data_IF_187376177080
#
_entry.id   IF_187376177080
#
_cell.length_a   1.000
_cell.length_b   1.000
_cell.length_c   1.000
_cell.angle_alpha   90.00
_cell.angle_beta   90.00
_cell.angle_gamma   90.00
#
_symmetry.space_group_name_H-M   'P 1'
#
loop_
_entity.id
_entity.type
_entity.pdbx_description
1 polymer ?
#
# COMPACT_ATOMS: atom_id res chain seq x y z
N UNK A 1 -14.38 -45.05 47.17
CA UNK A 1 -12.96 -46.40 48.16
C UNK A 1 -12.13 -46.69 47.38
N UNK A 2 -11.13 -46.36 46.92
CA UNK A 2 -9.58 -47.12 46.37
C UNK A 2 -10.49 -47.48 44.94
N UNK A 3 -9.69 -48.04 43.60
CA UNK A 3 -8.29 -47.60 43.52
C UNK A 3 -7.93 -48.72 42.08
N UNK A 4 -7.57 -48.33 40.69
CA UNK A 4 -6.90 -47.86 39.99
C UNK A 4 -7.11 -46.99 39.06
N UNK A 5 -7.07 -46.03 37.91
CA UNK A 5 -5.71 -45.51 37.43
C UNK A 5 -5.20 -45.81 36.30
N UNK A 6 -4.18 -45.34 35.42
CA UNK A 6 -3.23 -45.58 34.30
C UNK A 6 -3.73 -44.65 33.01
N UNK A 7 -2.20 -44.01 32.24
CA UNK A 7 -1.88 -43.68 31.41
C UNK A 7 -2.22 -42.06 30.98
N UNK A 8 -1.51 -41.26 31.06
CA UNK A 8 -0.77 -39.77 30.51
C UNK A 8 -1.04 -40.23 28.90
N UNK A 9 -1.39 -39.66 28.11
CA UNK A 9 -1.08 -40.21 26.52
C UNK A 9 -1.56 -38.73 25.90
N UNK A 10 -0.41 -38.03 25.01
CA UNK A 10 0.10 -36.52 24.56
C UNK A 10 -1.13 -36.69 23.01
N UNK A 11 -1.96 -35.71 23.60
CA UNK A 11 -2.96 -35.15 22.44
C UNK A 11 -2.99 -33.21 22.46
N UNK A 12 -1.80 -33.08 22.45
CA UNK A 12 -1.47 -31.25 21.96
C UNK A 12 -2.25 -31.14 20.60
N UNK A 13 -3.47 -30.98 20.17
CA UNK A 13 -4.09 -31.04 19.08
C UNK A 13 -3.48 -29.86 18.24
N UNK A 14 -3.88 -29.64 16.72
CA UNK A 14 -2.75 -29.06 15.78
C UNK A 14 -3.16 -27.99 15.71
N UNK A 15 -4.46 -27.54 16.31
CA UNK A 15 -5.41 -26.09 15.60
C UNK A 15 -4.79 -25.22 16.66
N UNK A 16 -4.01 -25.28 17.68
CA UNK A 16 -3.32 -23.91 18.62
C UNK A 16 -1.85 -23.67 17.97
N UNK A 17 -1.18 -24.61 17.11
CA UNK A 17 0.06 -24.33 15.91
C UNK A 17 -0.15 -23.19 15.20
N UNK A 18 -1.27 -22.79 14.43
CA UNK A 18 -1.65 -22.15 13.47
C UNK A 18 -2.04 -20.63 14.10
N UNK A 19 -2.76 -20.34 15.28
CA UNK A 19 -2.93 -18.69 15.42
C UNK A 19 -1.79 -18.36 15.89
N UNK A 20 -0.32 -18.64 16.50
CA UNK A 20 0.64 -18.32 16.50
C UNK A 20 1.70 -18.15 15.26
N UNK A 21 1.45 -18.74 14.03
CA UNK A 21 1.68 -18.81 12.84
C UNK A 21 1.30 -17.46 12.41
N UNK A 22 -0.12 -16.94 12.73
CA UNK A 22 -0.89 -15.56 11.93
C UNK A 22 -0.10 -14.57 12.33
N UNK A 23 -0.07 -14.41 13.71
CA UNK A 23 1.65 -13.44 13.90
C UNK A 23 2.82 -12.85 13.47
N UNK A 24 3.56 -14.16 12.86
CA UNK A 24 4.35 -14.09 12.43
C UNK A 24 4.06 -13.29 10.56
N UNK A 25 3.26 -13.90 9.80
CA UNK A 25 2.92 -13.28 8.89
C UNK A 25 2.30 -12.06 9.14
N UNK A 26 1.87 -11.34 10.30
CA UNK A 26 1.49 -9.98 10.27
C UNK A 26 2.80 -9.50 10.36
N UNK A 27 3.69 -9.45 10.63
CA UNK A 27 4.89 -8.87 10.91
C UNK A 27 5.53 -8.33 9.88
N UNK A 28 5.86 -9.56 9.06
CA UNK A 28 6.31 -9.47 7.58
C UNK A 28 5.20 -8.39 6.48
N UNK A 29 4.34 -8.28 7.10
CA UNK A 29 2.85 -7.63 6.51
C UNK A 29 3.20 -6.23 6.82
N UNK A 30 3.25 -5.74 8.45
CA UNK A 30 3.44 -4.75 8.87
C UNK A 30 4.42 -4.18 8.67
N UNK A 31 5.90 -4.61 7.87
CA UNK A 31 7.44 -3.96 7.35
C UNK A 31 7.05 -3.48 5.90
N UNK A 32 5.19 -3.75 5.45
CA UNK A 32 5.21 -3.07 4.12
C UNK A 32 3.45 -2.15 5.11
N UNK A 33 2.91 -2.50 5.73
CA UNK A 33 1.35 -1.94 5.97
C UNK A 33 1.85 -0.19 6.93
N UNK A 34 2.93 -0.28 8.04
CA UNK A 34 3.72 1.22 8.95
C UNK A 34 3.64 2.17 7.78
N UNK A 35 3.71 2.21 7.15
CA UNK A 35 4.06 3.09 5.70
C UNK A 35 2.23 3.30 5.53
N UNK A 36 1.40 2.17 4.95
CA UNK A 36 0.17 2.87 4.71
C UNK A 36 -1.11 2.99 5.86
N UNK A 37 -0.62 2.50 6.79
CA UNK A 37 -2.03 2.34 7.93
C UNK A 37 -1.97 3.50 8.57
N UNK A 38 -0.84 4.62 8.55
CA UNK A 38 -1.12 5.85 9.61
C UNK A 38 -2.41 7.05 9.35
N UNK A 39 -2.30 6.42 7.31
CA UNK A 39 -3.43 7.75 6.54
C UNK A 39 -4.91 7.27 6.99
N UNK A 40 -5.02 6.44 6.90
CA UNK A 40 -6.47 5.63 7.30
C UNK A 40 -7.48 6.21 8.57
N UNK A 41 -6.77 6.38 9.42
CA UNK A 41 -6.93 7.12 10.69
C UNK A 41 -6.71 8.64 11.01
N UNK A 42 -6.46 9.29 10.26
CA UNK A 42 -6.25 10.43 10.67
C UNK A 42 -6.93 11.44 9.39
N UNK A 43 -7.71 11.20 8.30
CA UNK A 43 -8.90 11.86 8.30
C UNK A 43 -10.34 12.78 8.78
N UNK A 44 -9.94 12.52 10.19
CA UNK A 44 -10.97 12.61 10.65
C UNK A 44 -10.20 13.25 12.52
N UNK A 45 -9.48 14.61 12.30
CA UNK A 45 -9.34 15.44 13.07
C UNK A 45 -8.60 16.80 12.05
N UNK A 46 -9.37 17.80 12.43
CA UNK A 46 -8.75 18.84 11.81
C UNK A 46 -7.51 19.19 12.65
N UNK A 47 -6.10 19.33 11.85
CA UNK A 47 -5.19 20.39 12.16
C UNK A 47 -5.13 21.47 11.13
N UNK A 48 -5.65 22.14 11.76
CA UNK A 48 -5.32 23.61 11.14
C UNK A 48 -3.37 23.30 11.58
N UNK A 49 -2.71 23.54 10.32
CA UNK A 49 -0.88 23.88 9.97
C UNK A 49 -1.05 25.23 10.76
N UNK A 50 -0.26 25.62 11.61
CA UNK A 50 -0.01 26.83 11.78
C UNK A 50 0.81 27.54 11.13
N UNK A 51 0.55 28.03 10.37
CA UNK A 51 0.90 28.62 9.09
C UNK A 51 1.91 29.86 9.11
N UNK A 52 2.53 29.97 10.02
CA UNK A 52 3.53 31.47 10.87
C UNK A 52 4.66 32.23 9.51
N UNK A 53 3.58 32.50 8.35
CA UNK A 53 4.08 33.12 7.38
C UNK A 53 3.15 34.39 7.18
N UNK A 54 2.00 34.63 7.54
CA UNK A 54 1.00 35.59 7.17
C UNK A 54 0.98 36.84 7.26
N UNK A 55 2.34 37.13 6.53
CA UNK A 55 2.68 38.48 6.31
C UNK A 55 2.88 39.12 5.36
N UNK A 56 2.70 38.68 4.37
CA UNK A 56 1.93 40.20 3.12
C UNK A 56 0.86 40.20 1.55
N UNK A 57 -0.45 39.90 2.21
CA UNK A 57 -1.04 39.69 1.22
C UNK A 57 -2.14 40.50 0.78
N UNK A 58 -2.24 41.88 0.89
CA UNK A 58 -2.77 42.94 1.07
C UNK A 58 -3.22 43.27 -0.12
N UNK A 59 -4.17 43.25 -0.70
CA UNK A 59 -5.30 43.49 -1.75
C UNK A 59 -5.29 42.54 -3.15
N UNK A 60 -6.56 42.45 -3.86
CA UNK A 60 -6.88 42.01 -5.09
C UNK A 60 -6.83 40.51 -5.36
N UNK A 61 -7.74 39.90 -6.22
CA UNK A 61 -8.22 38.56 -6.69
C UNK A 61 -7.30 38.03 -7.55
N UNK A 62 -5.97 37.88 -7.29
CA UNK A 62 -5.40 36.39 -7.66
C UNK A 62 -4.60 35.99 -6.85
N UNK A 63 -4.85 34.69 -6.00
CA UNK A 63 -4.01 33.84 -5.26
C UNK A 63 -3.98 32.72 -5.85
N UNK A 64 -3.15 32.27 -7.05
CA UNK A 64 -2.68 31.24 -7.82
C UNK A 64 -1.36 31.17 -7.11
N UNK A 65 -1.64 30.36 -6.09
CA UNK A 65 -0.19 30.19 -5.07
C UNK A 65 0.12 29.04 -5.78
N UNK A 66 0.90 29.09 -7.22
CA UNK A 66 1.93 27.69 -7.53
C UNK A 66 2.76 27.10 -6.29
N UNK A 67 1.96 26.23 -5.30
CA UNK A 67 2.74 25.83 -4.35
C UNK A 67 3.40 24.52 -4.22
N UNK A 68 4.69 25.10 -5.09
CA UNK A 68 5.77 24.40 -5.36
C UNK A 68 6.85 23.29 -4.59
N UNK A 69 6.09 23.22 -3.32
CA UNK A 69 6.26 22.57 -2.10
C UNK A 69 5.79 21.14 -2.17
N UNK A 70 4.96 20.79 -3.31
CA UNK A 70 4.36 19.56 -3.45
C UNK A 70 4.89 18.96 -4.68
N UNK A 71 4.96 18.07 -5.31
CA UNK A 71 4.76 17.58 -6.20
C UNK A 71 3.45 16.64 -6.65
N UNK A 72 2.25 16.98 -7.65
CA UNK A 72 1.35 16.95 -7.64
C UNK A 72 1.16 15.85 -9.26
N UNK A 73 0.41 14.69 -8.44
CA UNK A 73 0.27 13.51 -9.58
C UNK A 73 -1.57 12.72 -9.22
N UNK A 74 -2.16 13.14 -10.24
CA UNK A 74 -3.48 12.83 -10.35
C UNK A 74 -3.31 11.30 -11.18
N UNK A 75 -4.37 10.26 -10.63
CA UNK A 75 -4.95 9.39 -11.33
C UNK A 75 -6.59 9.09 -12.20
N UNK A 76 -6.14 9.26 -13.48
CA UNK A 76 -7.83 9.47 -14.23
C UNK A 76 -8.16 8.53 -14.92
N UNK A 77 -9.18 8.01 -14.46
CA UNK A 77 -9.81 6.75 -15.48
C UNK A 77 -9.94 7.60 -17.18
N UNK A 78 -9.96 6.27 -17.88
CA UNK A 78 -11.06 6.52 -19.51
C UNK A 78 -11.95 6.29 -19.53
N UNK A 79 -13.01 7.52 -20.04
CA UNK A 79 -14.47 6.75 -19.63
C UNK A 79 -14.97 5.48 -20.33
N UNK A 80 -15.98 5.13 -19.52
CA UNK A 80 -16.45 4.23 -19.44
C UNK A 80 -15.96 2.94 -19.66
N UNK A 81 -14.31 3.04 -18.53
CA UNK A 81 -13.88 2.00 -18.65
C UNK A 81 -13.12 2.19 -17.48
N UNK A 82 -12.60 1.02 -16.26
CA UNK A 82 -11.37 0.85 -15.19
C UNK A 82 -10.50 1.20 -15.80
N UNK A 83 -9.73 1.00 -16.91
CA UNK A 83 -8.43 1.15 -17.62
C UNK A 83 -7.98 3.38 -16.57
N UNK A 84 -6.69 2.88 -16.05
CA UNK A 84 -6.66 4.76 -15.38
C UNK A 84 -5.31 4.90 -16.58
N UNK A 85 -4.95 6.08 -16.20
CA UNK A 85 -3.91 6.63 -16.90
C UNK A 85 -3.54 8.06 -15.67
N UNK A 86 -2.19 8.52 -15.94
CA UNK A 86 -1.82 9.29 -14.81
C UNK A 86 -1.61 10.75 -15.43
N UNK A 87 -2.19 11.76 -14.66
CA UNK A 87 -2.24 13.39 -15.42
C UNK A 87 -0.89 14.01 -14.50
N UNK A 88 -0.21 15.17 -14.59
CA UNK A 88 0.37 15.69 -13.74
C UNK A 88 -0.64 16.67 -13.32
N UNK A 89 -0.13 17.48 -12.02
CA UNK A 89 -1.42 18.56 -11.89
C UNK A 89 -2.47 17.82 -10.57
N UNK A 90 -3.52 18.35 -9.97
CA UNK A 90 -4.77 18.08 -8.90
C UNK A 90 -5.21 17.63 -9.32
N UNK A 91 -5.80 18.09 -10.64
CA UNK A 91 -7.10 17.64 -11.23
C UNK A 91 -7.14 16.51 -12.81
N UNK A 92 -8.16 15.55 -12.71
CA UNK A 92 -8.15 15.35 -14.34
C UNK A 92 -9.54 16.11 -14.49
N UNK A 93 -9.89 15.53 -15.73
CA UNK A 93 -12.05 15.80 -16.07
C UNK A 93 -12.78 15.39 -15.22
N UNK A 94 -13.81 16.51 -15.54
CA UNK A 94 -15.29 15.96 -14.72
C UNK A 94 -16.21 14.54 -14.73
N UNK A 95 -15.70 14.06 -13.06
CA UNK A 95 -16.18 12.27 -13.34
C UNK A 95 -15.27 11.57 -13.70
N UNK A 96 -14.20 12.13 -13.73
CA UNK A 96 -13.01 10.83 -14.29
C UNK A 96 -11.84 10.99 -13.21
N UNK A 97 -11.74 11.74 -12.33
CA UNK A 97 -10.60 11.61 -11.05
C UNK A 97 -10.87 10.49 -10.36
N UNK A 98 -9.74 9.61 -10.09
CA UNK A 98 -10.13 8.60 -9.35
C UNK A 98 -9.17 8.74 -7.81
N UNK A 99 -7.72 9.24 -8.27
CA UNK A 99 -7.22 9.74 -6.84
C UNK A 99 -6.18 10.70 -7.19
N UNK A 100 -6.10 11.49 -6.42
CA UNK A 100 -4.82 12.79 -6.17
C UNK A 100 -3.65 12.41 -5.45
N UNK A 101 -2.84 11.97 -5.16
CA UNK A 101 -1.43 11.96 -4.62
C UNK A 101 -0.28 13.56 -4.63
N UNK A 102 -0.73 14.00 -3.57
CA UNK A 102 1.23 15.03 -3.33
C UNK A 102 2.42 14.41 -2.20
N UNK A 103 3.12 15.02 -2.89
CA UNK A 103 4.15 14.35 -2.34
C UNK A 103 5.27 15.48 -2.23
N UNK A 104 5.95 15.85 -0.83
CA UNK A 104 7.40 16.66 -0.51
C UNK A 104 8.51 15.60 0.07
N UNK A 105 9.29 15.45 -0.61
CA UNK A 105 10.59 14.99 -0.28
C UNK A 105 11.49 16.29 0.71
N UNK A 106 10.93 16.07 1.91
CA UNK A 106 11.34 16.86 2.77
C UNK A 106 12.34 16.21 4.14
N UNK A 107 13.21 15.16 3.25
CA UNK A 107 14.23 14.13 4.26
C UNK A 107 15.57 14.81 4.31
N UNK A 108 16.03 15.82 3.43
CA UNK A 108 17.20 16.77 4.03
C UNK A 108 16.64 18.21 4.68
N UNK A 109 15.28 18.45 5.09
CA UNK A 109 15.42 19.54 5.40
C UNK A 109 14.50 18.91 7.30
N UNK A 110 13.94 17.66 7.34
CA UNK A 110 13.25 17.28 8.59
C UNK A 110 13.48 15.92 8.92
N UNK A 111 14.41 14.93 8.23
CA UNK A 111 14.22 13.56 8.41
C UNK A 111 12.71 12.77 7.59
N UNK A 112 11.93 13.36 6.95
CA UNK A 112 11.03 12.60 6.50
C UNK A 112 10.44 13.36 5.21
N UNK A 113 10.22 11.94 4.38
CA UNK A 113 8.96 12.05 2.86
C UNK A 113 7.64 12.26 3.32
N UNK A 114 6.77 13.29 3.06
CA UNK A 114 5.54 13.23 3.48
C UNK A 114 4.92 12.98 1.80
N UNK A 115 4.33 12.09 1.91
CA UNK A 115 3.27 11.55 1.11
C UNK A 115 1.88 11.41 1.62
N UNK A 116 0.76 12.10 0.71
CA UNK A 116 -0.34 12.00 0.93
C UNK A 116 -1.34 11.44 -0.20
N UNK A 117 -2.53 11.01 0.10
CA UNK A 117 -3.43 10.24 -1.27
C UNK A 117 -4.82 10.47 -0.92
N UNK A 118 -5.66 11.19 -1.55
CA UNK A 118 -7.13 10.93 -1.58
C UNK A 118 -7.63 10.20 -2.65
N UNK A 119 -8.43 9.38 -2.23
CA UNK A 119 -9.20 8.51 -3.51
C UNK A 119 -11.00 9.06 -3.65
N UNK A 120 -11.53 9.24 -4.71
CA UNK A 120 -12.22 9.84 -4.86
C UNK A 120 -13.69 9.13 -5.41
N UNK A 121 -14.92 9.36 -5.05
CA UNK A 121 -16.00 8.03 -5.08
C UNK A 121 -16.37 8.24 -6.70
N UNK A 122 -16.80 7.51 -7.21
CA UNK A 122 -17.11 7.59 -8.46
C UNK A 122 -16.57 6.09 -9.39
N UNK A 123 -15.79 5.35 -9.10
CA UNK A 123 -15.63 3.86 -9.60
C UNK A 123 -15.15 3.14 -7.79
N UNK A 124 -15.23 1.69 -8.24
CA UNK A 124 -14.66 0.64 -7.32
C UNK A 124 -14.17 0.71 -6.36
N UNK A 125 -13.93 0.32 -5.36
CA UNK A 125 -12.55 0.53 -4.41
C UNK A 125 -11.37 -0.56 -4.35
N UNK A 126 -11.30 -1.49 -5.76
CA UNK A 126 -10.29 -1.94 -6.24
C UNK A 126 -9.51 -1.09 -7.12
N UNK A 127 -10.47 -0.57 -7.93
CA UNK A 127 -9.72 0.37 -8.97
C UNK A 127 -8.93 1.78 -8.17
N UNK A 128 -9.91 2.00 -6.88
CA UNK A 128 -9.61 3.01 -5.98
C UNK A 128 -8.07 3.10 -5.19
N UNK A 129 -8.13 1.80 -4.53
CA UNK A 129 -7.29 1.36 -4.03
C UNK A 129 -5.93 1.25 -4.77
N UNK A 130 -6.07 0.46 -6.20
CA UNK A 130 -4.91 0.12 -6.70
C UNK A 130 -4.61 1.75 -7.19
N UNK A 131 -5.55 3.01 -7.73
CA UNK A 131 -5.17 3.95 -8.02
C UNK A 131 -4.09 4.57 -6.82
N UNK A 132 -4.35 4.81 -5.37
CA UNK A 132 -3.59 5.08 -4.55
C UNK A 132 -2.23 4.80 -4.48
N UNK A 133 -2.26 3.23 -4.17
CA UNK A 133 -0.91 2.55 -4.63
C UNK A 133 -0.16 3.31 -5.65
N UNK A 134 -0.55 2.89 -7.38
CA UNK A 134 -0.20 3.78 -8.23
C UNK A 134 0.70 5.11 -8.26
N UNK A 135 0.12 6.07 -7.51
CA UNK A 135 0.51 7.24 -7.20
C UNK A 135 1.77 7.19 -5.97
N UNK A 136 1.62 6.30 -5.31
CA UNK A 136 2.76 6.37 -4.01
C UNK A 136 3.98 5.73 -4.69
N UNK A 137 3.63 4.62 -5.74
CA UNK A 137 4.55 4.10 -5.99
C UNK A 137 5.51 5.15 -7.48
N UNK A 138 4.88 5.75 -8.31
CA UNK A 138 5.17 6.79 -9.12
C UNK A 138 6.27 7.82 -7.96
N UNK A 139 5.30 8.58 -7.25
CA UNK A 139 5.37 9.41 -6.64
C UNK A 139 6.83 9.35 -5.50
N UNK A 140 6.99 8.34 -4.52
CA UNK A 140 7.71 8.20 -3.75
C UNK A 140 9.02 7.17 -4.36
N UNK A 141 8.65 7.02 -5.67
CA UNK A 141 9.92 5.49 -6.32
C UNK A 141 11.21 6.03 -5.58
N UNK A 142 11.72 7.17 -6.17
CA UNK A 142 13.45 7.27 -5.49
C UNK A 142 13.70 7.01 -4.28
N UNK A 143 12.48 6.96 -3.26
CA UNK A 143 12.64 6.65 -1.73
C UNK A 143 12.40 5.71 -1.43
N UNK A 144 11.74 4.64 -2.14
CA UNK A 144 11.61 3.50 -2.54
C UNK A 144 12.57 2.53 -2.85
N UNK A 145 13.14 3.22 -3.63
CA UNK A 145 14.73 2.80 -4.45
C UNK A 145 15.47 2.52 -3.30
N UNK A 146 16.20 4.01 -2.74
CA UNK A 146 16.67 3.81 -1.58
C UNK A 146 16.36 2.88 -0.31
N UNK A 147 15.27 2.71 0.13
CA UNK A 147 14.92 2.18 1.43
C UNK A 147 15.26 0.12 0.67
N UNK A 148 14.91 -0.13 -0.42
CA UNK A 148 15.03 -1.51 -0.15
C UNK A 148 16.39 -1.51 -0.86
N UNK A 149 17.50 -0.57 -1.34
CA UNK A 149 18.71 -1.24 -1.13
C UNK A 149 19.16 -0.45 0.13
N UNK A 150 19.00 -0.30 1.11
CA UNK A 150 19.51 0.45 2.55
C UNK A 150 18.89 -0.71 3.09
N UNK A 151 17.78 -1.81 3.20
CA UNK A 151 17.43 -2.58 3.81
C UNK A 151 17.39 -4.26 3.86
N UNK A 152 17.80 -4.68 2.33
CA UNK A 152 17.31 -5.63 1.45
C UNK A 152 18.73 -6.07 0.75
N UNK A 153 19.46 -4.68 0.34
CA UNK A 153 20.64 -5.22 -0.37
C UNK A 153 21.78 -6.04 0.16
N UNK A 154 21.90 -6.96 0.77
CA UNK A 154 22.27 -8.18 1.29
C UNK A 154 21.86 -9.10 2.28
N UNK A 155 20.64 -8.98 1.90
CA UNK A 155 19.90 -10.10 2.90
C UNK A 155 20.07 -11.49 2.69
N UNK A 156 20.03 -11.75 1.42
CA UNK A 156 20.53 -13.31 1.15
C UNK A 156 22.06 -13.58 0.69
N UNK A 157 23.27 -12.62 1.07
CA UNK A 157 24.07 -13.18 0.38
C UNK A 157 24.65 -14.37 1.65
N UNK A 158 25.58 -15.16 1.31
CA UNK A 158 26.05 -16.38 1.76
C UNK A 158 24.66 -17.12 2.44
N UNK A 159 23.81 -16.43 2.56
CA UNK A 159 22.22 -17.17 2.70
C UNK A 159 21.35 -17.94 2.25
N UNK A 160 21.85 -18.29 0.25
CA UNK A 160 20.94 -18.64 -0.55
C UNK A 160 20.13 -19.93 -0.27
N UNK A 161 20.43 -20.74 0.84
CA UNK A 161 19.17 -21.75 1.52
C UNK A 161 18.17 -21.34 2.11
N UNK A 162 18.78 -20.57 3.16
CA UNK A 162 17.55 -19.90 3.91
C UNK A 162 16.49 -18.70 3.01
N UNK A 163 17.46 -18.24 1.86
CA UNK A 163 16.50 -17.48 1.08
C UNK A 163 15.56 -18.40 0.16
N UNK A 164 15.88 -19.26 -0.46
CA UNK A 164 15.59 -20.52 -1.20
C UNK A 164 13.94 -21.30 -0.41
N UNK A 165 14.26 -21.28 1.22
CA UNK A 165 13.24 -21.56 2.30
C UNK A 165 12.09 -20.39 2.47
N UNK A 166 12.68 -19.53 2.13
CA UNK A 166 11.93 -18.17 2.39
C UNK A 166 11.09 -17.84 1.59
N UNK A 167 11.11 -17.82 0.20
CA UNK A 167 10.90 -17.52 -1.09
C UNK A 167 9.89 -18.89 -1.29
N UNK A 168 9.74 -19.74 -1.16
CA UNK A 168 9.41 -21.56 -1.03
C UNK A 168 7.87 -20.83 -0.42
N UNK A 169 7.98 -20.52 0.89
CA UNK A 169 7.05 -20.28 2.34
C UNK A 169 6.17 -19.19 1.66
N UNK A 170 7.12 -18.24 1.11
CA UNK A 170 6.25 -17.17 0.74
C UNK A 170 5.31 -17.14 -0.38
N UNK A 171 5.51 -17.64 -1.27
CA UNK A 171 5.16 -18.52 -2.45
C UNK A 171 4.12 -19.40 -1.91
N UNK A 172 4.16 -20.17 -1.29
CA UNK A 172 2.97 -21.17 -0.76
C UNK A 172 1.88 -19.91 -0.17
N UNK A 173 2.21 -19.42 1.07
CA UNK A 173 1.17 -18.25 1.37
C UNK A 173 0.40 -17.48 0.53
N UNK A 174 1.16 -16.74 -0.11
CA UNK A 174 0.37 -15.83 -1.24
C UNK A 174 -0.32 -16.59 -2.22
N UNK A 175 0.05 -17.73 -2.74
CA UNK A 175 -1.28 -18.88 -3.25
C UNK A 175 -2.12 -19.03 -2.72
N UNK A 176 -1.70 -19.59 -1.20
CA UNK A 176 -3.13 -19.19 -0.21
C UNK A 176 -3.97 -18.25 -0.47
N UNK A 177 -3.61 -17.10 0.40
CA UNK A 177 -3.97 -15.90 0.47
C UNK A 177 -5.24 -15.63 -1.02
N UNK A 178 -4.51 -16.07 -2.55
CA UNK A 178 -4.96 -15.74 -3.65
C UNK A 178 -6.24 -17.04 -3.86
N UNK A 179 -6.37 -17.98 -3.41
CA UNK A 179 -7.32 -18.87 -3.18
C UNK A 179 -8.28 -18.68 -2.47
N UNK A 180 -7.82 -18.40 -1.26
CA UNK A 180 -9.00 -17.83 0.12
C UNK A 180 -9.73 -16.78 -0.11
N UNK A 181 -9.06 -15.39 -0.76
CA UNK A 181 -9.51 -14.42 -1.66
C UNK A 181 -10.67 -14.68 -2.44
N UNK A 182 -10.23 -15.67 -3.06
CA UNK A 182 -10.89 -15.58 -4.23
C UNK A 182 -12.40 -16.49 -3.68
N UNK A 183 -12.41 -17.34 -2.86
CA UNK A 183 -13.43 -17.64 -2.11
C UNK A 183 -14.42 -17.04 -1.07
N UNK A 184 -13.37 -16.14 -0.59
CA UNK A 184 -14.36 -14.87 0.56
C UNK A 184 -14.52 -13.46 0.26
N UNK A 185 -13.94 -13.55 -0.44
CA UNK A 185 -14.17 -11.56 -0.55
C UNK A 185 -15.27 -11.09 -0.43
N UNK A 186 -16.72 -11.67 -1.05
CA UNK A 186 -18.16 -11.21 -1.32
C UNK A 186 -18.99 -11.14 0.29
N UNK A 187 -18.41 -12.19 0.78
CA UNK A 187 -18.97 -12.67 1.72
C UNK A 187 -18.21 -12.38 3.39
N UNK A 188 -17.04 -12.16 3.36
CA UNK A 188 -16.59 -11.83 4.79
C UNK A 188 -15.68 -10.93 4.52
N UNK A 189 -15.88 -9.49 5.02
CA UNK A 189 -15.03 -8.71 5.41
C UNK A 189 -13.57 -8.32 5.75
N UNK A 190 -13.16 -9.54 6.76
CA UNK A 190 -12.03 -9.31 6.33
C UNK A 190 -11.01 -9.72 5.17
N UNK A 191 -11.76 -10.51 4.24
CA UNK A 191 -11.04 -10.84 2.96
C UNK A 191 -11.45 -10.23 1.60
N UNK A 192 -12.25 -9.25 2.66
CA UNK A 192 -12.43 -8.14 1.44
C UNK A 192 -11.46 -7.06 1.41
N UNK A 193 -11.07 -6.60 2.73
CA UNK A 193 -9.79 -5.58 3.17
C UNK A 193 -8.61 -6.25 2.51
N UNK A 194 -8.20 -7.88 2.79
CA UNK A 194 -7.08 -8.09 2.30
C UNK A 194 -7.38 -8.00 0.61
N UNK A 195 -8.26 -7.90 0.12
CA UNK A 195 -8.36 -8.35 -1.27
C UNK A 195 -8.03 -6.72 -1.77
N UNK A 196 -8.47 -5.51 -1.29
CA UNK A 196 -8.56 -3.95 -1.25
C UNK A 196 -7.04 -3.87 -0.89
N UNK A 197 -5.88 -4.34 -0.10
CA UNK A 197 -4.61 -4.05 0.70
C UNK A 197 -3.86 -5.16 -0.81
N UNK A 198 -3.94 -6.09 -1.44
CA UNK A 198 -3.33 -6.32 -2.33
C UNK A 198 -3.51 -5.80 -3.77
N UNK A 199 -4.66 -4.99 -4.00
CA UNK A 199 -4.79 -4.04 -4.81
C UNK A 199 -3.83 -2.69 -4.82
N UNK A 200 -3.88 -2.03 -3.88
CA UNK A 200 -3.07 -1.06 -3.42
C UNK A 200 -1.29 -1.38 -3.44
N UNK A 201 -0.73 -2.64 -2.84
CA UNK A 201 0.03 -3.06 -3.60
C UNK A 201 0.84 -3.56 -4.88
N UNK A 202 -0.16 -4.05 -5.77
CA UNK A 202 -0.20 -4.22 -7.22
C UNK A 202 0.05 -2.71 -7.82
N UNK A 203 -0.69 -2.24 -7.53
CA UNK A 203 -0.39 -0.07 -7.84
C UNK A 203 0.73 0.08 -7.57
N UNK A 204 1.08 0.13 -6.38
CA UNK A 204 2.48 0.86 -6.21
C UNK A 204 3.58 -0.18 -6.85
N UNK A 205 3.56 -1.38 -7.01
CA UNK A 205 4.95 -2.02 -7.84
C UNK A 205 4.19 -1.56 -9.37
N UNK A 206 3.08 -1.55 -9.55
CA UNK A 206 3.30 -1.00 -11.10
C UNK A 206 3.90 0.61 -11.23
N UNK A 207 3.69 1.33 -10.46
CA UNK A 207 4.22 2.87 -10.40
C UNK A 207 5.60 2.54 -10.10
N UNK A 208 6.15 2.05 -9.39
CA UNK A 208 7.40 2.09 -9.11
C UNK A 208 8.65 1.08 -10.18
N UNK A 209 7.49 0.21 -10.85
CA UNK A 209 8.33 -0.37 -12.54
C UNK A 209 8.31 0.43 -13.36
N UNK A 210 7.67 1.59 -13.07
CA UNK A 210 7.45 2.62 -14.50
C UNK A 210 7.67 2.25 -16.02
N UNK A 211 7.27 1.06 -16.24
CA UNK A 211 6.81 0.98 -17.93
C UNK A 211 6.61 2.16 -18.56
N UNK A 212 7.08 2.53 -19.71
CA UNK A 212 6.47 3.53 -20.49
C UNK A 212 5.05 3.52 -20.75
N UNK A 213 4.34 2.77 -20.72
CA UNK A 213 2.95 2.68 -21.34
C UNK A 213 2.17 3.48 -19.91
N UNK A 214 1.67 5.08 -20.02
CA UNK A 214 1.18 6.09 -19.24
C UNK A 214 -0.64 5.12 -19.12
N UNK A 215 -0.98 4.17 -19.11
CA UNK A 215 -2.31 3.60 -19.34
C UNK A 215 -1.94 2.00 -18.03
N UNK A 216 -3.00 2.10 -17.51
CA UNK A 216 -2.99 1.21 -16.21
C UNK A 216 -3.95 0.39 -16.15
N UNK A 217 -4.23 -0.76 -16.47
CA UNK A 217 -4.96 -1.80 -15.83
C UNK A 217 -5.38 -2.20 -14.30
N UNK A 218 -6.73 -2.00 -13.27
CA UNK A 218 -6.25 -2.49 -12.10
C UNK A 218 -6.70 -4.12 -12.35
N UNK A 219 -5.68 -4.59 -11.81
CA UNK A 219 -5.67 -6.14 -11.40
C UNK A 219 -4.82 -6.03 -9.77
N UNK A 220 -5.02 -7.24 -9.87
CA UNK A 220 -4.13 -7.78 -7.96
C UNK A 220 -3.82 -9.10 -8.50
N UNK A 221 -2.18 -8.73 -8.22
CA UNK A 221 -1.38 -9.95 -7.78
C UNK A 221 -1.06 -10.11 -6.98
N UNK A 222 -0.47 -11.61 -6.43
CA UNK A 222 -0.14 -12.05 -5.40
C UNK A 222 1.57 -13.24 -5.36
N UNK A 223 1.44 -12.35 -6.60
CA UNK A 223 3.04 -12.83 -7.72
C UNK A 223 4.19 -12.48 -6.49
N UNK A 224 5.20 -12.65 -6.15
CA UNK A 224 6.47 -12.43 -5.41
C UNK A 224 7.24 -11.60 -6.66
N UNK A 225 6.72 -10.77 -6.97
CA UNK A 225 8.51 -9.17 -7.70
C UNK A 225 9.35 -9.11 -7.32
N UNK A 226 10.71 -9.39 -8.14
CA UNK A 226 12.00 -8.39 -7.74
C UNK A 226 12.05 -7.28 -7.95
N UNK A 227 12.31 -6.78 -6.94
CA UNK A 227 12.99 -5.16 -6.73
C UNK A 227 13.85 -4.28 -7.25
#
# INVERSE_FOLDING_TARGET
MAIFGANLSNTFTTKDKWEERERELFEIIELKFRISLLLLKRGLRDREIVDNERSNCKLQFNCKQHDDYYEYLSACRKKDSNILYTNNGTKCDKGIQVALGRFRNAVNETGWGIFEVETFNGVDEITQAFAAGLLEGILTRQLIKYHCRNTLEGMCNGKKEYCNKLFAYLSKNLNWIKHTVRKKREIDIYWKQVNLTFAQLTGMNHGYLKKTSTIYKPIISFELTPI
#
